data_IF_701100033647
#
_entry.id   IF_701100033647
#
_cell.length_a   1.000
_cell.length_b   1.000
_cell.length_c   1.000
_cell.angle_alpha   90.00
_cell.angle_beta   90.00
_cell.angle_gamma   90.00
#
_symmetry.space_group_name_H-M   'P 1'
#
loop_
_entity.id
_entity.type
_entity.pdbx_description
1 polymer ?
#
# COMPACT_ATOMS: atom_id res chain seq x y z
N UNK A 1 -1.39 13.51 -18.47
CA UNK A 1 -2.37 13.32 -17.10
C UNK A 1 -3.04 14.35 -17.49
N UNK A 2 -2.99 15.71 -17.80
CA UNK A 2 -4.27 16.93 -18.27
C UNK A 2 -5.86 15.82 -18.92
N UNK A 3 -5.53 14.69 -19.80
CA UNK A 3 -6.66 13.73 -20.38
C UNK A 3 -7.31 12.88 -19.59
N UNK A 4 -6.41 12.62 -18.47
CA UNK A 4 -7.34 11.52 -17.81
C UNK A 4 -8.49 11.90 -16.40
N UNK A 5 -8.87 13.02 -16.32
CA UNK A 5 -9.14 14.10 -15.73
C UNK A 5 -11.06 13.40 -15.55
N UNK A 6 -11.39 12.92 -16.93
CA UNK A 6 -12.60 12.03 -17.64
C UNK A 6 -13.19 11.18 -17.69
N UNK A 7 -12.27 10.12 -16.70
CA UNK A 7 -13.29 9.05 -16.30
C UNK A 7 -13.78 8.93 -14.89
N UNK A 8 -13.22 10.04 -13.92
CA UNK A 8 -13.69 10.29 -12.56
C UNK A 8 -14.87 9.98 -12.74
N UNK A 9 -16.20 10.14 -13.63
CA UNK A 9 -17.52 10.31 -13.76
C UNK A 9 -17.90 8.74 -14.32
N UNK A 10 -17.30 7.60 -14.36
CA UNK A 10 -18.51 6.52 -14.50
C UNK A 10 -20.15 6.82 -13.72
N UNK A 11 -20.81 7.36 -14.11
CA UNK A 11 -22.20 8.18 -13.65
C UNK A 11 -23.37 6.90 -13.10
N UNK A 12 -23.20 6.95 -12.00
CA UNK A 12 -24.46 6.06 -11.29
C UNK A 12 -25.33 7.11 -11.78
N UNK A 13 -26.28 6.98 -12.69
CA UNK A 13 -27.03 8.36 -13.02
C UNK A 13 -28.28 7.77 -11.72
N UNK A 14 -28.39 8.33 -10.78
CA UNK A 14 -29.75 8.50 -9.99
C UNK A 14 -31.22 8.72 -11.31
N UNK A 15 -31.47 7.74 -11.22
CA UNK A 15 -32.54 7.68 -12.09
C UNK A 15 -33.85 8.14 -11.22
N UNK A 16 -34.51 9.74 -11.37
CA UNK A 16 -35.49 9.31 -10.87
C UNK A 16 -36.90 9.04 -11.26
N UNK A 17 -37.37 8.39 -10.38
CA UNK A 17 -38.76 7.38 -11.30
C UNK A 17 -39.70 8.36 -10.60
N UNK A 18 -40.40 8.32 -11.45
CA UNK A 18 -41.75 8.66 -11.58
C UNK A 18 -42.83 7.50 -10.92
N UNK A 19 -43.62 7.23 -10.20
CA UNK A 19 -44.32 5.91 -10.53
C UNK A 19 -45.76 5.92 -10.65
N UNK A 20 -45.46 4.85 -11.11
CA UNK A 20 -46.50 4.31 -11.86
C UNK A 20 -47.31 2.93 -11.03
N UNK A 21 -48.42 3.38 -10.74
CA UNK A 21 -49.29 1.98 -9.40
C UNK A 21 -50.08 0.74 -10.37
N UNK A 22 -49.66 0.00 -10.45
CA UNK A 22 -50.44 -1.33 -11.20
C UNK A 22 -50.62 -2.68 -10.22
N UNK A 23 -52.40 -2.48 -9.37
CA UNK A 23 -52.50 -3.74 -8.99
C UNK A 23 -52.43 -5.19 -8.77
N UNK A 24 -52.32 -6.54 -8.85
CA UNK A 24 -52.76 -7.51 -8.68
C UNK A 24 -51.90 -8.66 -8.29
N UNK A 25 -52.59 -9.47 -7.83
CA UNK A 25 -52.36 -10.71 -7.24
C UNK A 25 -51.43 -11.96 -6.66
N UNK A 26 -51.18 -12.01 -5.29
CA UNK A 26 -50.45 -12.78 -4.46
C UNK A 26 -50.05 -14.38 -5.32
N UNK A 27 -48.98 -14.68 -6.10
CA UNK A 27 -48.96 -15.80 -5.88
C UNK A 27 -47.97 -16.34 -5.40
N UNK A 28 -47.22 -17.66 -5.08
CA UNK A 28 -46.63 -17.84 -3.25
C UNK A 28 -45.55 -18.63 -4.23
N UNK A 29 -44.66 -17.82 -5.10
CA UNK A 29 -42.95 -17.93 -4.98
C UNK A 29 -42.34 -16.61 -4.52
N UNK A 30 -41.78 -16.45 -3.51
CA UNK A 30 -41.02 -15.45 -3.37
C UNK A 30 -39.77 -15.48 -3.42
N UNK A 31 -39.32 -15.26 -5.18
CA UNK A 31 -38.50 -14.47 -5.65
C UNK A 31 -38.03 -13.44 -5.32
N UNK A 32 -37.07 -12.85 -4.49
CA UNK A 32 -36.48 -11.35 -3.91
C UNK A 32 -36.52 -10.86 -5.13
N UNK A 33 -37.73 -9.62 -4.94
CA UNK A 33 -37.81 -8.64 -5.60
C UNK A 33 -37.08 -7.83 -5.66
N UNK A 34 -35.77 -7.31 -7.00
CA UNK A 34 -34.61 -6.32 -7.13
C UNK A 34 -35.04 -5.15 -6.96
N UNK A 35 -34.91 -4.12 -6.24
CA UNK A 35 -35.14 -3.03 -6.45
C UNK A 35 -34.42 -2.41 -8.15
N UNK A 36 -34.59 -1.14 -7.96
CA UNK A 36 -34.28 -0.09 -9.39
C UNK A 36 -33.41 -0.20 -9.74
N UNK A 37 -32.63 0.24 -8.29
CA UNK A 37 -30.99 0.95 -8.43
C UNK A 37 -30.17 -0.81 -8.42
N UNK A 38 -30.71 -1.43 -7.63
CA UNK A 38 -30.08 -3.30 -7.87
C UNK A 38 -29.83 -3.86 -9.51
N UNK A 39 -30.94 -3.65 -10.22
CA UNK A 39 -31.11 -4.06 -11.55
C UNK A 39 -30.58 -3.05 -12.31
N UNK A 40 -30.16 -1.81 -11.66
CA UNK A 40 -29.38 -0.59 -12.49
C UNK A 40 -28.00 -1.09 -12.39
N UNK A 41 -27.76 -1.57 -11.35
CA UNK A 41 -26.19 -1.68 -10.82
C UNK A 41 -25.38 -3.23 -11.86
N UNK A 42 -26.50 -4.22 -11.65
CA UNK A 42 -26.42 -5.87 -12.30
C UNK A 42 -26.17 -5.30 -13.71
N UNK A 43 -26.57 -4.36 -14.32
CA UNK A 43 -26.65 -4.35 -15.57
C UNK A 43 -25.69 -3.67 -16.28
N UNK A 44 -25.48 -2.25 -15.11
CA UNK A 44 -23.43 -1.89 -15.42
C UNK A 44 -22.38 -2.80 -14.82
N UNK A 45 -23.15 -3.39 -14.14
CA UNK A 45 -21.61 -3.98 -13.91
C UNK A 45 -21.30 -4.48 -15.01
N UNK A 46 -22.04 -5.62 -15.23
CA UNK A 46 -22.20 -6.85 -16.38
C UNK A 46 -21.48 -6.41 -17.89
N UNK A 47 -21.44 -4.92 -18.53
CA UNK A 47 -20.94 -4.18 -19.25
C UNK A 47 -19.54 -4.05 -19.19
N UNK A 48 -19.32 -3.33 -17.76
CA UNK A 48 -17.84 -2.76 -17.19
C UNK A 48 -16.96 -4.15 -17.14
N UNK A 49 -17.59 -5.15 -16.86
CA UNK A 49 -16.20 -6.61 -16.81
C UNK A 49 -16.12 -6.68 -18.13
N UNK A 50 -17.02 -6.66 -18.92
CA UNK A 50 -16.95 -6.63 -20.95
C UNK A 50 -16.02 -5.24 -21.06
N UNK A 51 -15.80 -4.05 -20.68
CA UNK A 51 -14.91 -3.33 -20.54
C UNK A 51 -13.77 -3.45 -20.51
N UNK A 52 -13.09 -3.96 -19.02
CA UNK A 52 -12.00 -4.53 -18.40
C UNK A 52 -11.92 -5.31 -19.48
N UNK A 53 -12.04 -6.61 -19.76
CA UNK A 53 -12.09 -7.84 -20.74
C UNK A 53 -11.69 -7.75 -22.08
N UNK A 54 -12.39 -6.66 -22.72
CA UNK A 54 -11.92 -6.63 -24.02
C UNK A 54 -11.16 -5.53 -24.12
N UNK A 55 -10.88 -4.20 -22.87
CA UNK A 55 -9.68 -3.46 -23.39
C UNK A 55 -8.27 -4.23 -22.81
N UNK A 56 -8.23 -5.46 -22.35
CA UNK A 56 -7.13 -6.26 -22.15
C UNK A 56 -6.74 -6.62 -22.95
N UNK A 57 -7.84 -7.72 -23.81
CA UNK A 57 -7.95 -8.26 -25.30
C UNK A 57 -6.74 -7.26 -26.15
N UNK A 58 -7.66 -5.87 -26.50
CA UNK A 58 -7.14 -4.98 -27.13
C UNK A 58 -5.41 -4.91 -26.72
N UNK A 59 -5.45 -4.81 -25.63
CA UNK A 59 -3.64 -3.58 -25.32
C UNK A 59 -3.06 -5.17 -25.05
N UNK A 60 -3.52 -6.43 -24.75
CA UNK A 60 -3.04 -7.67 -24.64
C UNK A 60 -2.02 -7.67 -26.49
N UNK A 61 -3.21 -7.65 -27.34
CA UNK A 61 -2.85 -7.73 -28.58
C UNK A 61 -1.54 -6.62 -29.52
N UNK A 62 -1.57 -5.73 -28.85
CA UNK A 62 -1.10 -4.30 -28.94
C UNK A 62 0.40 -4.56 -28.38
N UNK A 63 0.40 -4.94 -27.19
CA UNK A 63 2.04 -5.24 -26.39
C UNK A 63 2.45 -6.68 -26.38
N UNK A 64 1.67 -7.83 -26.54
CA UNK A 64 2.15 -8.94 -25.80
C UNK A 64 2.78 -9.08 -24.45
N UNK A 65 2.02 -8.43 -23.67
CA UNK A 65 2.26 -8.80 -22.08
C UNK A 65 1.23 -9.79 -21.37
N UNK A 66 2.16 -10.72 -21.10
CA UNK A 66 1.29 -11.73 -20.42
C UNK A 66 0.16 -11.53 -19.77
N UNK A 67 0.38 -10.19 -18.59
CA UNK A 67 -0.65 -9.95 -17.81
C UNK A 67 -2.18 -9.46 -18.24
N UNK A 68 -2.01 -8.93 -19.71
CA UNK A 68 -3.37 -8.93 -19.80
C UNK A 68 -4.31 -10.00 -20.62
N UNK A 69 -3.42 -10.77 -20.87
CA UNK A 69 -4.35 -12.02 -21.32
C UNK A 69 -4.58 -13.13 -20.11
N UNK A 70 -3.47 -12.99 -19.15
CA UNK A 70 -4.31 -13.90 -18.20
C UNK A 70 -5.24 -13.17 -17.27
N UNK A 71 -5.46 -12.26 -17.07
CA UNK A 71 -6.68 -10.64 -16.23
C UNK A 71 -7.51 -11.05 -17.16
N UNK A 72 -8.03 -10.79 -18.46
CA UNK A 72 -8.26 -11.13 -19.50
C UNK A 72 -9.54 -12.25 -19.16
N UNK A 73 -8.97 -13.51 -19.01
CA UNK A 73 -9.84 -14.60 -18.47
C UNK A 73 -10.11 -14.83 -17.86
N UNK A 74 -10.03 -13.96 -16.24
CA UNK A 74 -10.65 -13.88 -15.23
C UNK A 74 -11.55 -12.69 -15.18
N UNK A 75 -11.44 -12.06 -16.35
CA UNK A 75 -13.22 -10.89 -16.47
C UNK A 75 -13.88 -11.42 -17.24
N UNK A 76 -13.65 -12.60 -17.80
CA UNK A 76 -14.68 -13.59 -18.45
C UNK A 76 -15.33 -14.40 -17.30
N UNK A 77 -14.73 -14.65 -16.41
CA UNK A 77 -15.38 -15.29 -15.04
C UNK A 77 -16.19 -14.33 -14.12
N UNK A 78 -15.62 -13.15 -14.06
CA UNK A 78 -16.38 -12.13 -13.75
C UNK A 78 -18.09 -11.81 -14.47
N UNK A 79 -18.22 -11.51 -15.89
CA UNK A 79 -18.60 -11.71 -16.60
C UNK A 79 -19.74 -12.33 -16.66
N UNK A 80 -19.15 -13.80 -16.55
CA UNK A 80 -20.09 -15.29 -16.41
C UNK A 80 -20.88 -15.07 -15.05
N UNK A 81 -20.41 -14.70 -13.59
CA UNK A 81 -20.65 -14.37 -12.67
C UNK A 81 -22.11 -13.43 -12.61
N UNK A 82 -21.85 -11.96 -13.57
CA UNK A 82 -23.00 -11.02 -13.48
C UNK A 82 -23.73 -11.70 -14.16
N UNK A 83 -23.66 -12.30 -15.38
CA UNK A 83 -24.89 -13.41 -16.28
C UNK A 83 -25.81 -13.95 -15.49
N UNK A 84 -24.52 -14.80 -14.48
CA UNK A 84 -25.83 -15.94 -13.74
C UNK A 84 -26.46 -15.04 -12.72
N UNK A 85 -26.15 -13.69 -12.08
CA UNK A 85 -27.23 -12.87 -11.27
C UNK A 85 -28.47 -12.50 -12.09
N UNK A 86 -28.28 -11.69 -13.58
CA UNK A 86 -29.26 -11.50 -14.04
C UNK A 86 -30.36 -12.40 -14.90
N UNK A 87 -29.55 -13.46 -15.41
CA UNK A 87 -30.74 -14.72 -15.22
C UNK A 87 -31.63 -15.07 -13.74
N UNK A 88 -31.22 -15.61 -13.01
CA UNK A 88 -31.75 -15.67 -11.54
C UNK A 88 -32.89 -14.36 -11.27
N UNK A 89 -32.33 -12.94 -11.64
CA UNK A 89 -33.69 -11.66 -11.75
C UNK A 89 -34.19 -11.65 -12.50
N UNK A 90 -34.17 -12.53 -13.70
CA UNK A 90 -35.15 -12.35 -14.93
C UNK A 90 -34.51 -10.84 -15.60
N UNK A 91 -33.21 -10.12 -15.59
CA UNK A 91 -33.17 -9.47 -16.22
C UNK A 91 -32.71 -9.18 -17.48
N UNK A 92 -32.75 -8.66 -18.71
CA UNK A 92 -31.92 -8.93 -20.12
C UNK A 92 -30.77 -8.50 -19.91
N UNK A 93 -29.69 -9.23 -20.21
CA UNK A 93 -28.29 -8.83 -20.76
C UNK A 93 -28.16 -7.78 -21.85
N UNK A 94 -27.59 -6.96 -21.12
CA UNK A 94 -26.93 -5.89 -22.06
C UNK A 94 -25.84 -6.29 -23.29
N UNK A 95 -25.45 -7.77 -23.42
CA UNK A 95 -24.53 -7.75 -23.88
C UNK A 95 -25.01 -8.61 -25.36
N UNK A 96 -26.09 -7.75 -25.92
CA UNK A 96 -26.18 -8.36 -27.46
C UNK A 96 -25.58 -9.03 -28.35
N UNK A 97 -23.99 -8.42 -27.93
CA UNK A 97 -22.87 -8.80 -29.14
C UNK A 97 -21.54 -9.16 -28.35
N UNK A 98 -20.66 -9.93 -28.33
CA UNK A 98 -19.98 -10.46 -27.86
C UNK A 98 -18.25 -10.32 -28.48
N UNK A 99 -18.86 -9.41 -29.42
CA UNK A 99 -17.75 -8.67 -30.14
C UNK A 99 -17.07 -7.63 -29.14
N UNK A 100 -15.92 -7.77 -29.08
CA UNK A 100 -14.71 -6.62 -28.45
C UNK A 100 -14.75 -5.40 -28.66
N UNK A 101 -15.14 -4.73 -28.29
CA UNK A 101 -15.49 -2.96 -27.97
C UNK A 101 -16.52 -3.24 -28.28
N UNK A 102 -17.76 -3.81 -28.45
CA UNK A 102 -19.00 -3.35 -28.99
C UNK A 102 -20.01 -3.63 -27.45
N UNK A 103 -20.53 -2.23 -27.20
CA UNK A 103 -21.37 -2.28 -26.16
C UNK A 103 -23.08 -1.36 -26.02
N UNK A 104 -23.71 -1.73 -25.62
CA UNK A 104 -25.42 -1.49 -25.21
C UNK A 104 -24.95 0.26 -24.46
N UNK A 105 -24.73 0.08 -23.82
CA UNK A 105 -24.09 1.49 -23.26
C UNK A 105 -22.61 2.47 -23.58
N UNK A 106 -23.64 3.32 -24.57
CA UNK A 106 -22.92 4.50 -25.20
C UNK A 106 -21.81 4.89 -24.37
N UNK A 107 -22.10 4.98 -23.11
CA UNK A 107 -20.43 5.29 -22.00
C UNK A 107 -19.49 4.48 -21.96
N UNK A 108 -20.05 3.13 -21.58
CA UNK A 108 -18.76 2.48 -21.48
C UNK A 108 -18.20 2.34 -22.82
N UNK A 109 -19.03 2.18 -24.07
CA UNK A 109 -18.40 2.28 -25.56
C UNK A 109 -17.35 3.17 -25.64
N UNK A 110 -17.54 4.85 -25.20
CA UNK A 110 -16.76 5.78 -25.48
C UNK A 110 -15.63 5.42 -24.42
N UNK A 111 -15.82 5.28 -23.34
CA UNK A 111 -14.74 4.68 -22.27
C UNK A 111 -13.71 3.62 -22.91
N UNK A 112 -14.38 2.56 -23.69
CA UNK A 112 -13.64 1.30 -24.29
C UNK A 112 -12.61 2.58 -25.17
N UNK A 113 -13.21 3.04 -26.17
CA UNK A 113 -12.22 3.65 -26.94
C UNK A 113 -10.89 4.96 -26.46
N UNK A 114 -11.40 5.38 -25.37
CA UNK A 114 -10.70 6.10 -25.08
C UNK A 114 -9.59 5.62 -23.94
N UNK A 115 -10.18 4.50 -23.94
CA UNK A 115 -8.76 3.53 -22.62
C UNK A 115 -7.94 2.99 -23.76
N UNK A 116 -8.23 2.24 -24.53
CA UNK A 116 -7.13 1.86 -26.13
C UNK A 116 -6.69 2.70 -26.28
N UNK A 117 -6.92 4.07 -26.53
CA UNK A 117 -6.36 5.35 -27.17
C UNK A 117 -4.95 5.56 -26.03
N UNK A 118 -5.49 5.33 -24.85
CA UNK A 118 -4.46 5.95 -24.24
C UNK A 118 -3.60 4.88 -23.61
N UNK A 119 -3.93 3.46 -23.89
CA UNK A 119 -2.93 2.31 -23.54
C UNK A 119 -2.22 2.21 -24.54
N UNK A 120 -2.44 2.56 -25.74
CA UNK A 120 -1.54 2.46 -27.15
C UNK A 120 -0.24 3.17 -27.39
N UNK A 121 -0.22 4.29 -26.35
CA UNK A 121 0.87 5.17 -26.39
C UNK A 121 1.87 4.86 -25.93
N UNK A 122 2.41 3.87 -25.08
CA UNK A 122 3.27 2.98 -24.91
C UNK A 122 2.64 1.73 -23.94
N UNK A 123 3.83 0.67 -23.67
CA UNK A 123 3.46 0.12 -22.85
C UNK A 123 3.53 0.12 -21.46
N UNK A 124 3.88 1.31 -20.75
CA UNK A 124 3.84 1.65 -19.55
C UNK A 124 2.00 2.22 -19.42
N UNK A 125 1.98 2.92 -20.46
CA UNK A 125 0.53 3.71 -20.63
C UNK A 125 -0.53 2.84 -20.74
N UNK A 126 -0.13 1.40 -21.35
CA UNK A 126 -1.32 0.32 -21.43
C UNK A 126 -1.16 -0.44 -19.75
N UNK A 127 0.04 -0.53 -18.78
CA UNK A 127 -0.40 -1.08 -17.50
C UNK A 127 -1.07 -0.10 -16.86
N UNK A 128 -0.88 0.74 -16.78
CA UNK A 128 -1.81 2.44 -16.09
C UNK A 128 -3.39 2.16 -16.70
N UNK A 129 -3.10 2.28 -17.45
CA UNK A 129 -4.77 1.71 -17.82
C UNK A 129 -5.40 0.50 -17.73
N UNK A 130 -4.79 -0.88 -17.37
CA UNK A 130 -4.78 -2.02 -16.86
C UNK A 130 -5.37 -1.41 -15.10
N UNK A 131 -4.15 -0.51 -14.37
CA UNK A 131 -4.44 -0.49 -12.88
C UNK A 131 -5.33 0.64 -12.84
N UNK A 132 -5.82 1.70 -13.76
CA UNK A 132 -7.01 2.47 -13.69
C UNK A 132 -8.38 1.56 -13.91
N UNK A 133 -8.43 0.64 -14.61
CA UNK A 133 -10.26 -0.03 -14.89
C UNK A 133 -9.99 -0.48 -13.44
N UNK A 134 -8.96 -1.67 -12.90
CA UNK A 134 -9.06 -2.30 -11.77
C UNK A 134 -9.41 -1.19 -10.39
N UNK A 135 -8.71 0.20 -10.23
CA UNK A 135 -9.64 0.71 -9.67
C UNK A 135 -10.87 1.75 -9.35
N UNK A 136 -11.29 1.95 -11.07
CA UNK A 136 -12.54 2.34 -10.91
C UNK A 136 -14.09 0.91 -10.62
N UNK A 137 -13.46 -0.68 -10.95
CA UNK A 137 -13.69 -1.56 -10.69
C UNK A 137 -14.23 -1.89 -9.60
N UNK A 138 -13.18 -1.72 -8.80
CA UNK A 138 -13.49 -2.05 -7.45
C UNK A 138 -14.16 -0.96 -6.55
N UNK A 139 -13.77 0.81 -6.67
CA UNK A 139 -15.26 1.65 -6.56
C UNK A 139 -16.15 1.38 -6.53
N UNK A 140 -16.39 1.26 -7.59
CA UNK A 140 -17.74 1.25 -8.23
C UNK A 140 -18.21 -0.26 -7.71
N UNK A 141 -18.16 -0.95 -7.94
CA UNK A 141 -18.97 -2.42 -6.70
C UNK A 141 -18.92 -2.19 -5.30
N UNK A 142 -18.09 -1.45 -4.60
CA UNK A 142 -17.99 -0.99 -3.31
C UNK A 142 -19.16 0.00 -3.31
N UNK A 143 -19.56 1.07 -3.86
CA UNK A 143 -20.81 1.88 -4.22
C UNK A 143 -22.06 0.67 -4.66
N UNK A 144 -21.95 -0.01 -5.02
CA UNK A 144 -23.39 -0.98 -5.43
C UNK A 144 -23.42 -2.18 -4.42
N UNK A 145 -22.61 -2.22 -3.30
CA UNK A 145 -22.34 -3.56 -2.53
C UNK A 145 -23.36 -2.52 -1.64
N UNK A 146 -23.20 -1.00 -1.34
CA UNK A 146 -24.20 -0.06 -0.07
C UNK A 146 -26.20 0.09 -0.88
N UNK A 147 -26.08 -0.03 -1.81
CA UNK A 147 -27.39 0.05 -2.12
C UNK A 147 -28.25 -1.25 -2.47
N UNK A 148 -27.88 -2.30 -2.02
CA UNK A 148 -27.88 -3.90 -2.08
C UNK A 148 -27.93 -4.28 -0.80
N UNK A 149 -29.88 -5.28 -0.81
CA UNK A 149 -29.35 -6.04 0.71
C UNK A 149 -29.45 -7.46 0.36
N UNK A 150 -29.20 -8.00 -1.18
CA UNK A 150 -29.04 -8.99 -1.85
C UNK A 150 -27.80 -9.80 -0.97
N UNK A 151 -28.18 -11.24 -0.38
CA UNK A 151 -26.71 -11.78 -0.13
C UNK A 151 -26.07 -12.71 -1.15
N UNK A 152 -26.96 -12.50 -2.16
CA UNK A 152 -26.40 -13.39 -3.15
C UNK A 152 -25.87 -12.66 -4.75
N UNK A 153 -25.89 -11.45 -4.27
CA UNK A 153 -25.72 -10.22 -4.93
C UNK A 153 -24.13 -9.95 -4.22
N UNK A 154 -24.47 -9.48 -3.30
CA UNK A 154 -23.07 -9.10 -2.02
C UNK A 154 -21.87 -10.37 -2.15
N UNK A 155 -22.37 -11.54 -2.36
CA UNK A 155 -21.13 -12.34 -2.28
C UNK A 155 -20.06 -12.47 -3.92
N UNK A 156 -21.38 -12.54 -4.97
CA UNK A 156 -21.04 -12.36 -6.32
C UNK A 156 -19.77 -11.13 -5.93
N UNK A 157 -20.54 -9.79 -5.84
CA UNK A 157 -19.54 -8.53 -5.76
C UNK A 157 -18.32 -8.70 -4.99
N UNK A 158 -18.58 -8.79 -3.76
CA UNK A 158 -17.13 -9.43 -2.90
C UNK A 158 -15.82 -10.27 -3.85
N UNK A 159 -16.67 -11.23 -4.49
CA UNK A 159 -15.74 -12.05 -4.93
C UNK A 159 -14.81 -11.45 -6.12
N UNK A 160 -15.80 -10.63 -6.85
CA UNK A 160 -15.08 -9.55 -8.09
C UNK A 160 -14.39 -9.05 -7.16
N UNK A 161 -14.75 -7.57 -6.25
CA UNK A 161 -13.88 -6.77 -5.67
C UNK A 161 -12.54 -7.81 -5.55
N UNK A 162 -12.21 -9.19 -4.94
CA UNK A 162 -11.24 -9.58 -4.72
C UNK A 162 -10.19 -10.04 -5.69
N UNK A 163 -11.02 -10.33 -6.74
CA UNK A 163 -10.32 -10.54 -8.37
C UNK A 163 -9.53 -9.38 -8.65
N UNK A 164 -10.49 -8.16 -8.95
CA UNK A 164 -9.94 -6.87 -9.47
C UNK A 164 -8.86 -6.28 -8.20
N UNK A 165 -8.53 -6.42 -6.84
CA UNK A 165 -7.49 -6.55 -6.26
C UNK A 165 -6.27 -6.89 -6.88
N UNK A 166 -6.85 -8.70 -6.92
CA UNK A 166 -5.84 -9.25 -7.32
C UNK A 166 -4.50 -8.52 -9.05
N UNK A 167 -5.29 -8.44 -9.94
CA UNK A 167 -5.60 -7.63 -11.04
C UNK A 167 -4.77 -6.21 -10.81
N UNK A 168 -5.05 -5.49 -9.82
CA UNK A 168 -4.42 -3.79 -9.11
C UNK A 168 -2.80 -4.49 -9.10
N UNK A 169 -2.89 -5.27 -8.36
CA UNK A 169 -1.47 -5.74 -7.44
C UNK A 169 -0.53 -6.62 -8.81
N UNK A 170 -1.41 -7.09 -10.27
CA UNK A 170 -0.62 -7.51 -10.99
C UNK A 170 0.14 -6.41 -12.06
N UNK A 171 -1.05 -5.97 -12.32
CA UNK A 171 -0.83 -4.24 -12.93
C UNK A 171 0.31 -3.75 -12.48
N UNK A 172 0.27 -3.37 -11.00
CA UNK A 172 1.35 -2.23 -10.39
C UNK A 172 2.54 -3.24 -10.01
N UNK A 173 2.82 -4.45 -9.97
CA UNK A 173 3.58 -5.13 -9.92
C UNK A 173 4.80 -4.94 -11.52
N UNK A 174 3.81 -4.90 -11.99
CA UNK A 174 4.49 -4.71 -13.74
C UNK A 174 5.15 -3.28 -13.80
N UNK A 175 4.04 -1.96 -13.44
CA UNK A 175 4.36 -0.43 -13.23
C UNK A 175 5.82 -0.70 -12.75
N UNK A 176 6.11 -1.10 -11.63
CA UNK A 176 7.06 -0.79 -10.82
C UNK A 176 8.59 -1.41 -11.46
N UNK A 177 7.85 -2.67 -12.19
CA UNK A 177 9.31 -2.99 -12.73
C UNK A 177 10.11 -2.09 -13.71
N UNK A 178 9.53 -0.99 -14.42
CA UNK A 178 10.05 0.38 -14.73
C UNK A 178 10.40 1.34 -13.91
N UNK A 179 11.26 0.86 -12.70
CA UNK A 179 11.40 2.18 -12.16
C UNK A 179 11.04 3.38 -11.63
N UNK A 180 9.39 3.08 -11.24
CA UNK A 180 8.06 4.10 -10.88
C UNK A 180 7.22 3.49 -9.85
N UNK A 181 7.30 4.74 -8.66
CA UNK A 181 6.46 3.98 -8.10
C UNK A 181 4.67 4.44 -8.51
N UNK A 182 4.00 3.30 -8.33
CA UNK A 182 2.68 3.74 -8.74
C UNK A 182 2.02 4.58 -7.72
N UNK A 183 1.35 5.48 -8.36
CA UNK A 183 0.49 6.35 -7.37
C UNK A 183 -0.93 6.04 -7.71
N UNK A 184 -2.21 6.14 -6.53
CA UNK A 184 -4.01 5.60 -7.04
C UNK A 184 -3.97 6.50 -7.59
N UNK A 185 -5.26 6.35 -8.76
CA UNK A 185 -5.65 7.40 -9.68
C UNK A 185 -6.90 7.36 -9.35
N UNK A 186 -7.98 6.62 -8.34
CA UNK A 186 -9.33 6.77 -8.32
C UNK A 186 -9.30 6.77 -7.26
N UNK A 187 -8.86 5.34 -6.54
CA UNK A 187 -8.80 4.92 -4.76
C UNK A 187 -8.42 6.48 -4.09
N UNK A 188 -8.57 5.73 -2.77
CA UNK A 188 -7.25 6.69 -1.79
C UNK A 188 -6.24 5.96 -2.02
N UNK A 189 -5.45 6.65 -1.99
CA UNK A 189 -3.45 6.19 -1.33
C UNK A 189 -3.68 4.99 -0.44
N UNK A 190 -4.20 5.16 0.44
CA UNK A 190 -3.90 4.34 1.70
C UNK A 190 -4.62 3.13 1.55
N UNK A 191 -6.12 3.26 0.95
CA UNK A 191 -6.80 2.01 -0.14
C UNK A 191 -5.83 1.36 -0.65
N UNK A 192 -5.08 1.68 -1.63
CA UNK A 192 -4.07 1.27 -2.97
C UNK A 192 -2.74 0.54 -2.08
N UNK A 193 -2.32 1.27 -1.00
CA UNK A 193 -1.07 0.81 -0.44
C UNK A 193 -1.46 -0.55 0.29
N UNK A 194 -2.90 -0.45 1.04
CA UNK A 194 -3.80 -1.56 2.16
C UNK A 194 -3.62 -2.65 0.66
N UNK A 195 -3.63 -2.71 -0.32
CA UNK A 195 -4.72 -3.64 -1.66
C UNK A 195 -3.07 -4.14 -2.02
N UNK A 196 -1.87 -3.46 -2.02
CA UNK A 196 -0.72 -4.00 -2.62
C UNK A 196 0.43 -4.29 -1.59
N UNK A 197 -0.29 -4.46 -0.02
CA UNK A 197 0.12 -5.00 0.72
C UNK A 197 1.27 -3.81 1.36
N UNK A 198 2.07 -2.73 1.11
CA UNK A 198 2.59 -1.88 1.57
C UNK A 198 2.24 -1.10 2.69
N UNK A 199 2.72 -1.71 3.88
CA UNK A 199 2.69 -1.30 5.23
C UNK A 199 2.85 0.69 5.35
N UNK A 200 1.39 1.25 5.07
CA UNK A 200 1.85 2.90 5.94
C UNK A 200 2.37 3.17 6.76
N UNK A 201 3.83 3.75 6.49
CA UNK A 201 4.39 4.04 7.58
C UNK A 201 3.58 4.93 8.59
N UNK A 202 2.46 5.65 8.32
CA UNK A 202 2.17 6.61 8.52
C UNK A 202 0.83 5.80 10.28
N UNK A 203 0.36 4.73 10.00
CA UNK A 203 -0.15 3.59 10.62
C UNK A 203 0.88 2.92 11.57
N UNK A 204 2.02 2.76 11.43
CA UNK A 204 2.73 2.09 12.13
C UNK A 204 3.09 2.91 13.23
N UNK A 205 3.28 1.71 14.26
CA UNK A 205 3.51 1.78 15.72
C UNK A 205 4.99 1.93 16.35
N UNK A 206 5.25 2.42 16.91
CA UNK A 206 6.78 2.02 17.77
C UNK A 206 6.15 0.91 18.77
N UNK A 207 6.74 0.00 18.78
CA UNK A 207 6.41 -0.98 19.66
C UNK A 207 7.17 -2.33 20.64
N UNK A 208 6.98 -2.46 21.56
CA UNK A 208 8.86 -3.85 22.12
C UNK A 208 8.81 -4.85 21.07
N UNK A 209 7.78 -5.29 19.66
CA UNK A 209 8.61 -6.25 19.12
C UNK A 209 10.01 -5.43 18.52
N UNK A 210 9.85 -4.16 18.42
CA UNK A 210 11.28 -3.32 17.38
C UNK A 210 12.73 -3.67 18.44
N UNK A 211 12.56 -4.20 19.48
CA UNK A 211 13.93 -4.36 20.70
C UNK A 211 14.86 -5.57 19.43
N UNK A 212 15.70 -4.97 19.31
CA UNK A 212 17.14 -6.00 18.42
C UNK A 212 17.90 -5.10 18.28
N UNK A 213 19.07 -5.75 17.99
CA UNK A 213 20.32 -5.39 16.61
C UNK A 213 19.63 -4.96 15.66
N UNK A 214 20.13 -3.76 15.09
CA UNK A 214 20.09 -3.11 14.40
C UNK A 214 21.50 -2.91 13.57
N UNK A 215 21.40 -2.91 11.94
CA UNK A 215 22.71 -2.27 11.21
C UNK A 215 22.39 -1.64 9.76
N UNK A 216 22.83 -1.26 9.26
CA UNK A 216 23.32 -0.74 7.69
C UNK A 216 24.31 -1.44 7.01
N UNK A 217 23.99 -2.97 6.01
CA UNK A 217 24.93 -3.58 5.35
C UNK A 217 25.56 -2.58 5.21
N UNK A 218 25.84 -1.37 4.16
CA UNK A 218 26.91 -0.94 3.08
C UNK A 218 28.33 -0.47 4.41
N UNK A 219 28.11 0.02 5.65
CA UNK A 219 28.51 -0.06 6.96
C UNK A 219 28.84 -0.72 7.75
N UNK A 220 29.03 -2.35 7.16
CA UNK A 220 29.08 -3.51 8.43
C UNK A 220 30.19 -2.86 9.23
N UNK A 221 30.22 -3.41 10.61
CA UNK A 221 31.07 -2.77 11.79
C UNK A 221 30.75 -2.56 12.74
N UNK A 222 29.43 -1.18 12.31
CA UNK A 222 28.82 -0.70 13.09
C UNK A 222 27.31 -0.78 13.11
N UNK A 223 26.81 -0.36 14.43
CA UNK A 223 25.24 -0.47 14.36
C UNK A 223 24.77 -0.33 15.69
N UNK A 224 22.85 -0.36 15.69
CA UNK A 224 22.07 0.13 16.60
C UNK A 224 21.67 -1.00 17.74
N UNK A 225 21.63 -0.71 19.22
CA UNK A 225 20.83 -1.23 19.82
C UNK A 225 19.52 -0.70 20.13
N UNK A 226 18.34 -0.96 20.09
CA UNK A 226 17.23 -0.40 20.27
C UNK A 226 16.65 -1.10 21.32
N UNK A 227 15.78 -0.45 22.27
CA UNK A 227 15.48 -0.84 23.26
C UNK A 227 13.90 0.12 23.56
N UNK A 228 12.91 -0.04 23.16
CA UNK A 228 11.08 0.58 23.24
C UNK A 228 11.02 -0.16 24.61
N UNK A 229 10.19 1.04 25.60
CA UNK A 229 9.87 0.91 26.68
C UNK A 229 8.10 1.49 26.30
N UNK A 230 7.59 0.61 26.08
CA UNK A 230 6.25 1.21 25.80
C UNK A 230 5.48 2.26 26.82
N UNK A 231 5.31 1.51 28.32
CA UNK A 231 4.87 1.70 29.17
C UNK A 231 5.51 3.30 29.88
N UNK A 232 6.71 3.68 29.50
CA UNK A 232 7.20 4.93 29.70
C UNK A 232 7.15 6.03 28.34
N UNK A 233 6.85 5.17 27.47
CA UNK A 233 6.37 6.29 26.25
C UNK A 233 7.45 6.46 25.92
N UNK A 234 8.82 5.64 25.69
CA UNK A 234 10.04 6.20 24.96
C UNK A 234 11.08 5.16 24.58
N UNK A 235 11.85 5.34 23.55
CA UNK A 235 13.23 4.89 23.06
C UNK A 235 14.87 5.15 24.06
N UNK A 236 15.65 4.25 23.90
CA UNK A 236 16.64 4.28 24.41
C UNK A 236 17.32 3.52 22.96
N UNK A 237 18.58 4.48 22.54
CA UNK A 237 18.83 3.43 21.05
C UNK A 237 20.87 4.21 21.58
N UNK A 238 21.52 2.74 21.89
CA UNK A 238 23.15 2.89 21.39
C UNK A 238 23.55 2.36 20.53
N UNK A 239 24.47 3.64 19.67
CA UNK A 239 25.01 3.29 18.17
C UNK A 239 26.35 3.11 18.93
N UNK A 240 26.80 1.93 18.00
CA UNK A 240 28.43 1.54 18.49
C UNK A 240 28.84 2.10 16.92
N UNK A 241 29.48 2.75 16.53
CA UNK A 241 30.66 3.55 15.33
C UNK A 241 31.89 3.19 15.75
N UNK A 242 32.46 4.21 15.21
CA UNK A 242 33.63 4.47 14.85
C UNK A 242 34.08 6.08 15.15
N UNK A 243 35.57 6.61 15.40
CA UNK A 243 35.37 7.37 15.23
C UNK A 243 35.42 8.60 13.78
N UNK A 244 35.49 9.80 13.65
CA UNK A 244 35.47 10.68 12.23
C UNK A 244 36.69 10.58 11.50
N UNK A 245 37.89 10.00 12.11
CA UNK A 245 39.39 9.78 11.69
C UNK A 245 39.61 8.39 12.49
N UNK A 246 41.08 7.69 11.68
CA UNK A 246 41.67 6.48 12.14
C UNK A 246 42.46 6.94 12.96
N UNK A 247 42.36 6.19 14.52
CA UNK A 247 43.53 7.02 14.94
C UNK A 247 44.92 7.01 14.44
N UNK A 248 45.94 7.65 14.84
CA UNK A 248 47.50 7.32 14.51
C UNK A 248 47.74 6.29 14.87
N UNK A 249 48.85 5.47 13.73
CA UNK A 249 49.30 3.90 13.73
C UNK A 249 50.19 4.15 15.11
N UNK A 250 50.63 4.95 15.43
CA UNK A 250 51.43 4.48 17.26
C UNK A 250 50.17 3.97 18.74
N UNK A 251 48.93 4.52 17.91
CA UNK A 251 47.60 4.77 18.95
C UNK A 251 47.56 3.06 19.47
N UNK A 252 48.11 2.91 20.79
CA UNK A 252 47.98 1.67 21.36
C UNK A 252 46.46 1.65 22.26
N UNK A 253 45.69 0.72 21.99
CA UNK A 253 44.47 -0.02 22.77
C UNK A 253 45.14 -1.27 23.39
N UNK A 254 45.04 -1.17 24.97
CA UNK A 254 44.49 -2.84 25.75
C UNK A 254 44.14 -3.58 25.24
N UNK A 255 42.74 -3.26 23.92
CA UNK A 255 42.05 -4.19 24.20
C UNK A 255 41.17 -3.58 22.72
N UNK A 256 40.59 -4.26 21.88
CA UNK A 256 39.92 -3.85 20.46
C UNK A 256 40.50 -2.51 20.01
N UNK A 257 40.05 -1.74 18.96
CA UNK A 257 40.77 -0.62 18.23
C UNK A 257 40.18 0.49 18.85
N UNK A 258 41.01 1.48 18.98
CA UNK A 258 41.25 3.15 19.98
C UNK A 258 40.33 3.84 19.31
N UNK A 259 39.90 3.57 17.90
CA UNK A 259 38.53 3.98 17.56
C UNK A 259 37.20 4.16 17.46
N UNK A 260 37.26 2.84 18.60
CA UNK A 260 35.78 2.50 18.76
C UNK A 260 34.95 3.56 19.40
N UNK A 261 33.79 3.64 18.64
CA UNK A 261 33.34 5.21 19.74
C UNK A 261 31.77 4.56 19.89
N UNK A 262 30.69 4.64 20.84
CA UNK A 262 29.37 4.48 20.94
C UNK A 262 28.68 5.46 21.49
N UNK A 263 27.51 6.12 20.73
CA UNK A 263 26.73 7.21 21.20
C UNK A 263 25.30 6.43 21.88
N UNK A 264 24.74 7.59 22.94
CA UNK A 264 23.74 7.10 23.45
C UNK A 264 22.45 8.22 23.44
N UNK A 265 21.21 7.91 23.33
CA UNK A 265 19.59 8.46 22.97
C UNK A 265 18.78 8.06 23.79
N UNK A 266 17.86 8.70 24.35
CA UNK A 266 16.95 8.77 24.57
C UNK A 266 15.64 9.23 24.83
N UNK A 267 14.44 8.62 24.01
CA UNK A 267 13.51 10.07 23.33
C UNK A 267 12.08 9.50 23.60
N UNK A 268 11.20 10.25 23.23
CA UNK A 268 9.80 10.04 23.53
C UNK A 268 9.19 9.11 22.10
N UNK A 269 8.69 8.64 22.00
CA UNK A 269 7.79 7.66 20.74
C UNK A 269 6.50 9.16 20.58
N UNK A 270 6.48 8.95 18.80
CA UNK A 270 5.71 9.54 18.69
C UNK A 270 5.29 8.75 16.74
N UNK A 271 4.15 8.37 17.23
CA UNK A 271 3.38 7.00 15.81
C UNK A 271 4.64 6.53 15.69
N UNK A 272 5.31 6.43 14.56
CA UNK A 272 6.74 5.48 13.91
C UNK A 272 7.72 5.97 14.49
N UNK A 273 8.10 7.52 14.85
CA UNK A 273 8.89 8.13 15.40
C UNK A 273 9.40 8.05 16.67
N UNK A 274 10.72 8.37 17.30
CA UNK A 274 11.41 9.37 17.95
C UNK A 274 12.34 10.07 18.11
N UNK A 275 12.44 11.15 18.27
CA UNK A 275 13.27 12.80 18.21
C UNK A 275 14.32 12.49 19.65
N UNK A 276 15.46 11.78 19.66
CA UNK A 276 16.12 11.65 21.00
C UNK A 276 17.77 12.77 21.29
N UNK A 277 17.67 13.74 22.11
CA UNK A 277 18.63 14.36 22.16
C UNK A 277 20.03 13.48 22.23
N UNK A 278 21.34 13.41 21.85
CA UNK A 278 22.43 12.33 22.16
C UNK A 278 23.23 12.93 23.74
N UNK A 279 23.88 12.29 24.29
CA UNK A 279 24.32 12.18 25.69
C UNK A 279 25.75 11.02 25.11
N UNK A 280 27.07 12.10 24.95
CA UNK A 280 28.46 11.17 25.52
C UNK A 280 29.16 11.22 26.71
N UNK A 281 29.59 10.58 26.61
CA UNK A 281 30.42 10.34 28.36
C UNK A 281 31.65 10.04 28.18
N UNK A 282 32.55 10.96 28.67
CA UNK A 282 34.06 10.62 28.82
C UNK A 282 34.48 10.48 30.41
N UNK A 283 35.97 10.54 30.50
CA UNK A 283 36.56 10.25 31.69
C UNK A 283 35.98 8.33 32.77
N UNK A 284 35.63 7.89 31.89
CA UNK A 284 35.60 6.62 32.15
C UNK A 284 36.45 5.52 31.73
N UNK A 285 36.80 3.93 32.70
CA UNK A 285 37.87 3.44 32.29
C UNK A 285 36.90 1.95 32.72
N UNK A 286 37.92 0.95 31.43
CA UNK A 286 36.81 -0.30 31.38
C UNK A 286 36.94 -1.23 32.46
N UNK A 287 35.89 -1.55 32.88
CA UNK A 287 35.25 -2.14 34.25
C UNK A 287 35.36 -1.82 35.55
N UNK A 288 35.62 -0.34 35.48
CA UNK A 288 36.17 0.13 36.98
C UNK A 288 35.49 1.52 37.38
N UNK A 289 34.94 1.45 38.71
CA UNK A 289 33.78 2.14 39.27
C UNK A 289 34.94 4.04 38.84
N UNK A 290 34.49 4.67 38.28
CA UNK A 290 35.14 6.38 38.20
C UNK A 290 33.89 7.12 37.68
N UNK A 291 34.03 7.92 38.10
CA UNK A 291 33.40 9.05 37.67
C UNK A 291 33.48 9.82 36.41
N UNK A 292 32.49 9.75 35.41
CA UNK A 292 32.36 10.12 33.99
C UNK A 292 31.99 11.15 34.32
N UNK A 293 32.14 12.41 32.85
CA UNK A 293 31.55 13.50 32.89
C UNK A 293 30.91 13.32 31.71
N UNK A 294 29.73 14.68 31.57
CA UNK A 294 28.61 14.49 30.38
C UNK A 294 29.08 15.91 29.83
N UNK A 295 28.65 16.16 28.77
CA UNK A 295 28.67 17.47 27.70
C UNK A 295 27.98 18.48 28.76
N UNK A 296 28.17 19.70 28.77
CA UNK A 296 27.30 20.34 29.58
C UNK A 296 26.75 21.13 28.99
N UNK A 297 25.54 21.48 28.68
CA UNK A 297 23.99 20.80 29.27
C UNK A 297 24.17 19.64 28.51
N UNK A 298 23.67 18.35 29.70
CA UNK A 298 23.38 17.20 29.46
C UNK A 298 22.32 17.21 28.05
N UNK A 299 23.02 15.99 26.85
CA UNK A 299 21.72 15.64 26.00
C UNK A 299 21.98 16.76 24.65
N UNK A 300 23.13 17.88 25.16
CA UNK A 300 23.50 19.13 23.97
C UNK A 300 24.42 18.27 22.52
N UNK A 301 25.05 17.18 22.64
CA UNK A 301 25.76 16.71 21.96
C UNK A 301 25.16 16.32 20.23
N UNK A 302 24.16 16.49 20.35
CA UNK A 302 23.30 16.45 19.22
C UNK A 302 22.06 16.04 19.28
N UNK A 303 20.95 15.79 17.85
CA UNK A 303 20.08 14.96 17.93
C UNK A 303 20.00 13.48 17.11
N UNK A 304 19.21 12.54 16.91
CA UNK A 304 19.29 11.20 16.72
C UNK A 304 17.58 11.13 16.36
N UNK A 305 17.35 11.21 14.97
CA UNK A 305 15.56 10.85 14.81
C UNK A 305 15.70 9.26 14.15
N UNK A 306 15.22 8.34 15.43
CA UNK A 306 14.38 7.12 14.86
C UNK A 306 13.22 6.89 14.20
N UNK A 307 13.08 6.18 13.05
CA UNK A 307 11.25 6.25 12.49
C UNK A 307 11.65 4.85 11.89
N UNK A 308 10.29 4.22 11.90
CA UNK A 308 10.28 2.73 11.54
C UNK A 308 9.27 2.60 10.56
N UNK A 309 9.65 2.19 9.23
CA UNK A 309 8.64 2.03 8.36
C UNK A 309 8.03 0.69 8.22
N UNK A 310 8.96 -0.27 9.18
CA UNK A 310 7.84 -1.64 8.94
C UNK A 310 8.65 -2.26 10.26
N UNK A 311 8.02 -3.84 10.48
CA UNK A 311 8.70 -4.74 11.38
C UNK A 311 10.55 -4.69 11.46
N UNK A 312 10.55 -4.62 9.97
CA UNK A 312 11.99 -4.91 9.72
C UNK A 312 12.87 -4.05 8.86
N UNK A 313 12.66 -2.63 9.39
CA UNK A 313 13.46 -1.76 8.39
C UNK A 313 13.28 -0.33 8.81
N UNK A 314 13.78 0.39 8.92
CA UNK A 314 13.48 1.89 9.34
C UNK A 314 14.53 2.76 9.29
N UNK A 315 14.83 3.74 9.62
CA UNK A 315 15.87 5.24 9.43
C UNK A 315 16.35 5.63 10.54
N UNK A 316 17.77 5.92 10.77
CA UNK A 316 17.82 6.69 11.46
C UNK A 316 18.98 7.93 11.08
N UNK A 317 17.77 9.15 11.76
CA UNK A 317 18.57 10.98 10.94
C UNK A 317 19.45 11.11 11.99
N UNK A 318 20.96 11.46 11.82
CA UNK A 318 21.51 12.33 12.83
C UNK A 318 22.02 13.78 12.85
N UNK A 319 22.40 14.52 13.91
CA UNK A 319 22.92 15.75 13.61
C UNK A 319 23.78 15.90 14.79
N UNK A 320 24.75 16.42 14.59
CA UNK A 320 25.99 16.01 15.80
C UNK A 320 27.36 17.20 15.30
N UNK A 321 26.50 18.61 15.70
CA UNK A 321 26.92 19.71 15.16
C UNK A 321 28.63 20.26 15.81
N UNK A 322 28.66 19.65 17.24
CA UNK A 322 30.22 19.54 17.94
C UNK A 322 31.43 18.91 16.30
N UNK A 323 31.08 17.90 15.45
CA UNK A 323 31.99 17.58 14.99
C UNK A 323 31.69 18.17 13.45
N UNK A 324 30.62 18.63 12.76
CA UNK A 324 29.82 18.89 12.03
C UNK A 324 29.26 17.77 10.98
N UNK A 325 28.73 16.70 11.38
CA UNK A 325 28.35 15.63 10.73
C UNK A 325 26.75 15.92 10.92
N UNK A 326 26.63 15.38 9.93
CA UNK A 326 24.64 14.59 9.71
C UNK A 326 24.36 14.04 8.56
N UNK A 327 23.56 13.05 8.78
CA UNK A 327 22.99 12.28 7.88
C UNK A 327 22.08 11.41 7.92
N UNK A 328 21.64 10.48 7.26
CA UNK A 328 20.99 9.15 7.12
C UNK A 328 21.39 7.86 7.00
N UNK A 329 20.55 7.14 7.72
CA UNK A 329 21.51 5.59 7.88
C UNK A 329 20.04 4.78 7.91
N UNK A 330 20.06 3.83 6.37
CA UNK A 330 18.93 2.60 6.58
C UNK A 330 19.40 1.64 7.63
N UNK A 331 18.87 1.56 8.48
CA UNK A 331 18.87 -0.04 8.60
C UNK A 331 17.99 -1.12 8.89
N UNK A 332 18.46 -2.18 9.04
CA UNK A 332 17.90 -3.08 9.13
C UNK A 332 18.07 -4.17 10.17
N UNK A 333 17.25 -5.22 10.89
CA UNK A 333 17.40 -5.84 11.19
C UNK A 333 18.60 -6.88 11.41
N UNK A 334 19.54 -7.00 12.21
CA UNK A 334 20.74 -8.31 12.37
C UNK A 334 19.64 -9.59 12.27
N UNK A 335 18.49 -9.80 13.22
CA UNK A 335 17.73 -10.72 13.22
C UNK A 335 16.89 -10.81 12.96
N UNK A 336 15.68 -11.70 12.64
CA UNK A 336 14.51 -11.12 11.86
C UNK A 336 13.35 -11.68 13.16
N UNK A 337 13.87 -12.68 14.46
CA UNK A 337 13.00 -13.35 14.88
C UNK A 337 11.84 -12.33 15.57
N UNK A 338 12.13 -11.31 15.77
CA UNK A 338 11.22 -10.63 16.67
C UNK A 338 9.90 -10.03 15.69
N UNK A 339 10.28 -10.47 14.00
CA UNK A 339 9.28 -9.70 13.49
C UNK A 339 7.64 -10.07 13.74
N UNK A 340 7.58 -11.01 14.09
CA UNK A 340 6.53 -11.68 14.22
C UNK A 340 5.70 -11.16 15.57
N UNK A 341 6.44 -10.90 15.85
CA UNK A 341 5.74 -10.38 17.41
C UNK A 341 5.86 -8.92 17.61
N UNK A 342 6.49 -7.90 16.74
CA UNK A 342 6.67 -6.61 16.16
C UNK A 342 5.24 -6.87 15.43
N UNK A 343 5.04 -7.54 14.15
CA UNK A 343 3.73 -7.34 13.73
C UNK A 343 2.32 -7.57 14.15
N UNK A 344 2.41 -8.48 15.22
CA UNK A 344 1.27 -8.74 16.48
C UNK A 344 0.72 -8.01 16.84
N UNK A 345 2.25 -7.13 17.69
CA UNK A 345 1.78 -5.84 18.34
C UNK A 345 0.87 -4.52 17.64
N UNK A 346 0.71 -4.79 16.14
CA UNK A 346 0.64 -3.94 15.72
C UNK A 346 -1.33 -3.90 15.50
N UNK A 347 -1.64 -5.54 15.61
CA UNK A 347 -2.85 -5.40 15.28
C UNK A 347 -3.75 -4.75 16.60
N UNK A 348 -2.88 -5.26 18.05
CA UNK A 348 -3.68 -4.74 19.50
C UNK A 348 -4.25 -3.16 19.33
#
# INVERSE_FOLDING_TARGET
>A
MERLTVFITAALALVLTTGVNAAGEEDSSTEAVLSSIEASHLVFMREEEKLARDTYITLGDAWGLRVFSNISRSEQTHMDALLSLLNIYGLDDPVVSDAVGSFTNATLAQMYLDLVASGEVSMLDALYVGALIEEVDIRDIQLAIEDTSQEDIVTVYESLIAGSENHLRAFVGQIEQFGVEYVAQVLDQSEVDDILGRTSSADFRINAGLNDAWYYPDTAGQGFFIAVFPDLGVVSLAWFTFDTELPPIDAIANLGDPGHRWVTAVGPIDGNRASMPITLTTGGIFDTPTDVQYTDVPGSDGTLVLSFENCSSGMVEYDIPAINRSGTIPIQRVAGDNIALCEALIAD
#
